data_IF_712442704012
#
_entry.id   IF_712442704012
#
_cell.length_a   1.000
_cell.length_b   1.000
_cell.length_c   1.000
_cell.angle_alpha   90.00
_cell.angle_beta   90.00
_cell.angle_gamma   90.00
#
_symmetry.space_group_name_H-M   'P 1'
#
loop_
_entity.id
_entity.type
_entity.pdbx_description
1 polymer ?
#
# COMPACT_ATOMS: atom_id res chain seq x y z
N UNK A 1 0.86 7.10 12.09
CA UNK A 1 -0.08 7.87 12.13
C UNK A 1 -0.11 9.29 11.81
N UNK A 2 -1.47 9.30 10.78
CA UNK A 2 -0.95 10.69 10.12
C UNK A 2 -1.96 11.89 11.01
N UNK A 3 -1.28 12.96 11.36
CA UNK A 3 -2.02 14.17 12.17
C UNK A 3 -2.15 15.05 11.56
N UNK A 4 -3.74 15.63 11.90
CA UNK A 4 -4.52 16.36 10.99
C UNK A 4 -4.93 17.74 11.89
N UNK A 5 -4.98 18.99 11.40
CA UNK A 5 -4.89 20.01 12.22
C UNK A 5 -6.79 20.66 12.29
N UNK A 6 -7.30 20.49 13.36
CA UNK A 6 -8.14 20.95 13.82
C UNK A 6 -8.83 21.93 12.54
N UNK A 7 -9.61 21.99 12.46
CA UNK A 7 -10.19 23.75 11.56
C UNK A 7 -10.74 24.36 12.50
N UNK A 8 -11.74 24.22 13.42
CA UNK A 8 -12.22 25.18 14.71
C UNK A 8 -11.05 25.77 15.65
N UNK A 9 -9.87 24.96 15.96
CA UNK A 9 -9.08 25.25 16.98
C UNK A 9 -7.61 25.51 16.89
N UNK A 10 -7.65 24.48 15.83
CA UNK A 10 -6.15 24.62 14.88
C UNK A 10 -5.38 23.73 15.65
N UNK A 11 -5.53 22.43 16.81
CA UNK A 11 -4.85 22.01 17.33
C UNK A 11 -4.83 20.18 16.53
N UNK A 12 -3.80 19.91 16.41
CA UNK A 12 -3.10 18.38 16.06
C UNK A 12 -4.11 17.35 16.61
N UNK A 13 -5.00 16.82 16.00
CA UNK A 13 -5.67 15.51 16.27
C UNK A 13 -5.20 14.21 15.23
N UNK A 14 -5.82 13.31 15.82
CA UNK A 14 -5.20 11.72 14.55
C UNK A 14 -6.67 11.97 13.93
N UNK A 15 -6.32 11.57 12.55
CA UNK A 15 -6.99 11.81 11.85
C UNK A 15 -8.52 10.36 11.64
N UNK A 16 -8.28 9.99 12.40
CA UNK A 16 -9.44 9.13 13.16
C UNK A 16 -10.24 9.63 13.94
N UNK A 17 -10.28 10.69 14.84
CA UNK A 17 -11.38 11.14 15.79
C UNK A 17 -12.29 11.79 15.19
N UNK A 18 -13.97 10.91 15.33
CA UNK A 18 -15.19 11.97 15.22
C UNK A 18 -15.22 13.17 15.95
N UNK A 19 -14.57 14.05 16.78
CA UNK A 19 -14.51 15.03 17.17
C UNK A 19 -12.74 15.22 18.36
N UNK A 20 -12.96 16.90 18.01
CA UNK A 20 -12.12 17.17 18.54
C UNK A 20 -11.70 16.61 19.68
N UNK A 21 -10.61 16.13 20.39
CA UNK A 21 -10.61 16.16 21.94
C UNK A 21 -10.23 17.30 22.51
N UNK A 22 -9.95 18.66 22.08
CA UNK A 22 -9.72 20.27 22.29
C UNK A 22 -10.74 20.92 22.45
N UNK A 23 -11.46 21.14 21.51
CA UNK A 23 -13.12 21.90 21.28
C UNK A 23 -14.30 21.50 21.43
N UNK A 24 -14.29 19.92 21.24
CA UNK A 24 -15.30 19.10 20.92
C UNK A 24 -16.23 19.06 19.37
N UNK A 25 -15.40 19.67 18.37
CA UNK A 25 -16.15 19.69 16.98
C UNK A 25 -16.10 19.02 16.53
N UNK A 26 -17.40 18.68 15.53
CA UNK A 26 -17.02 17.61 14.55
C UNK A 26 -16.12 17.07 13.35
N UNK A 27 -15.12 16.55 13.67
CA UNK A 27 -14.18 16.05 12.92
C UNK A 27 -14.73 15.80 11.33
N UNK A 28 -15.50 16.56 10.58
CA UNK A 28 -15.76 15.93 9.22
C UNK A 28 -14.77 16.18 8.13
N UNK A 29 -13.68 15.16 8.38
CA UNK A 29 -12.44 14.97 7.89
C UNK A 29 -13.16 13.81 6.85
N UNK A 30 -14.23 14.15 6.59
CA UNK A 30 -14.72 13.30 4.69
C UNK A 30 -13.48 13.58 3.99
N UNK A 31 -12.42 12.38 3.80
CA UNK A 31 -11.81 11.44 3.39
C UNK A 31 -12.98 11.09 2.58
N UNK A 32 -14.32 11.33 2.24
CA UNK A 32 -14.99 10.72 0.60
C UNK A 32 -14.14 11.30 -0.12
N UNK A 33 -13.94 10.76 -1.32
CA UNK A 33 -13.26 11.46 -2.19
C UNK A 33 -14.58 11.98 -2.86
N UNK A 34 -14.22 13.27 -3.71
CA UNK A 34 -15.35 14.20 -4.28
C UNK A 34 -14.36 15.13 -5.56
N UNK A 35 -15.72 14.93 -6.29
CA UNK A 35 -15.43 15.40 -7.62
C UNK A 35 -16.19 16.95 -7.84
N UNK A 36 -15.44 18.04 -8.53
CA UNK A 36 -16.40 18.66 -9.02
C UNK A 36 -17.15 18.67 -10.22
N UNK A 37 -18.31 18.72 -10.50
CA UNK A 37 -19.00 19.06 -11.68
C UNK A 37 -18.39 20.33 -12.84
N UNK A 38 -17.83 19.66 -14.20
CA UNK A 38 -16.95 19.96 -14.83
C UNK A 38 -18.39 21.59 -15.37
N UNK A 39 -19.37 21.07 -15.51
CA UNK A 39 -20.59 22.16 -16.16
C UNK A 39 -20.78 23.50 -15.11
N UNK A 40 -20.38 22.90 -14.19
CA UNK A 40 -21.33 23.92 -12.72
C UNK A 40 -20.78 24.18 -11.59
N UNK A 41 -19.68 23.85 -11.63
CA UNK A 41 -18.38 23.62 -10.20
C UNK A 41 -19.38 23.10 -9.20
N UNK A 42 -19.70 22.22 -9.10
CA UNK A 42 -20.58 21.95 -7.60
C UNK A 42 -19.04 20.41 -6.94
N UNK A 43 -19.22 20.76 -5.88
CA UNK A 43 -18.77 19.61 -5.45
C UNK A 43 -19.59 18.58 -4.83
N UNK A 44 -19.18 17.25 -5.46
CA UNK A 44 -20.04 16.63 -4.91
C UNK A 44 -19.17 14.85 -4.71
N UNK A 45 -20.22 13.71 -4.13
CA UNK A 45 -19.26 12.43 -4.03
C UNK A 45 -19.34 11.78 -5.01
N UNK A 46 -17.30 11.05 -4.75
CA UNK A 46 -17.47 10.55 -6.20
C UNK A 46 -17.95 9.50 -6.99
N UNK A 47 -19.33 9.05 -6.23
CA UNK A 47 -20.47 8.01 -6.42
C UNK A 47 -21.69 8.59 -7.27
N UNK A 48 -21.82 10.20 -7.31
CA UNK A 48 -22.95 10.52 -7.81
C UNK A 48 -22.87 10.46 -9.28
N UNK A 49 -23.96 9.95 -9.77
CA UNK A 49 -24.31 9.62 -11.09
C UNK A 49 -25.09 11.03 -11.70
N UNK A 50 -25.16 11.60 -11.05
CA UNK A 50 -25.71 13.28 -11.53
C UNK A 50 -25.28 14.26 -10.78
N UNK A 51 -25.06 15.33 -11.43
CA UNK A 51 -24.78 16.30 -10.61
C UNK A 51 -26.40 17.11 -9.83
N UNK A 52 -25.89 17.25 -8.61
CA UNK A 52 -27.65 17.55 -7.88
C UNK A 52 -27.91 19.12 -8.58
N UNK A 53 -27.11 20.24 -8.43
CA UNK A 53 -27.32 21.26 -8.98
C UNK A 53 -27.71 21.48 -10.44
N UNK A 54 -26.88 21.02 -11.17
CA UNK A 54 -27.18 21.04 -12.78
C UNK A 54 -27.81 20.18 -13.27
N UNK A 55 -28.12 18.67 -12.77
CA UNK A 55 -28.46 17.75 -13.12
C UNK A 55 -27.68 17.34 -14.29
N UNK A 56 -26.27 17.58 -14.71
CA UNK A 56 -25.46 16.99 -15.41
C UNK A 56 -24.85 15.48 -15.23
N UNK A 57 -25.03 14.39 -16.12
CA UNK A 57 -24.57 13.28 -15.81
C UNK A 57 -22.96 12.90 -15.94
N UNK A 58 -22.69 12.59 -14.52
CA UNK A 58 -21.52 12.09 -14.12
C UNK A 58 -21.41 10.68 -14.09
N UNK A 59 -20.46 10.05 -14.98
CA UNK A 59 -20.46 8.37 -14.90
C UNK A 59 -18.91 7.85 -14.25
N UNK A 60 -18.98 8.05 -12.72
CA UNK A 60 -17.69 7.83 -12.42
C UNK A 60 -17.41 6.03 -12.35
N UNK A 61 -18.24 5.31 -12.80
CA UNK A 61 -17.78 4.16 -12.47
C UNK A 61 -16.86 3.96 -14.27
N UNK A 62 -15.35 3.48 -13.78
CA UNK A 62 -14.32 2.96 -14.94
C UNK A 62 -15.39 1.81 -15.31
N UNK A 63 -15.74 2.28 -16.67
CA UNK A 63 -16.49 0.69 -17.32
C UNK A 63 -15.07 0.18 -18.35
N UNK A 64 -15.41 -1.50 -18.16
CA UNK A 64 -14.29 -1.94 -18.79
C UNK A 64 -15.40 -2.68 -19.71
N UNK A 65 -14.84 -2.73 -21.15
CA UNK A 65 -15.23 -3.42 -22.45
C UNK A 65 -15.18 -5.07 -22.21
N UNK A 66 -16.03 -5.24 -22.23
CA UNK A 66 -16.19 -6.84 -22.17
C UNK A 66 -14.92 -7.61 -23.62
N UNK A 67 -14.35 -8.71 -23.35
CA UNK A 67 -13.71 -9.19 -24.26
C UNK A 67 -14.40 -9.96 -25.29
N UNK A 68 -15.50 -10.35 -24.98
CA UNK A 68 -16.24 -11.38 -26.22
C UNK A 68 -17.02 -10.63 -26.49
N UNK A 69 -17.96 -9.85 -25.89
CA UNK A 69 -18.96 -9.01 -26.67
C UNK A 69 -18.89 -7.38 -26.47
N UNK A 70 -18.10 -7.04 -26.78
CA UNK A 70 -17.93 -5.36 -26.22
C UNK A 70 -18.61 -4.70 -25.42
N UNK A 71 -19.57 -5.43 -24.47
CA UNK A 71 -20.53 -5.00 -23.57
C UNK A 71 -20.12 -3.75 -22.87
N UNK A 72 -20.07 -2.95 -22.31
CA UNK A 72 -19.47 -1.51 -21.45
C UNK A 72 -20.17 -2.65 -19.93
N UNK A 73 -18.81 -3.23 -18.99
CA UNK A 73 -19.09 -3.67 -17.81
C UNK A 73 -18.64 -2.87 -16.89
N UNK A 74 -19.66 -2.65 -15.29
CA UNK A 74 -19.23 -1.77 -14.38
C UNK A 74 -17.65 -2.36 -13.78
N UNK A 75 -16.10 -1.95 -13.79
CA UNK A 75 -15.57 -2.06 -12.76
C UNK A 75 -15.43 -3.38 -11.27
N UNK A 76 -15.41 -4.50 -11.16
CA UNK A 76 -15.74 -5.47 -9.93
C UNK A 76 -16.88 -6.26 -10.29
N UNK A 77 -17.45 -6.25 -11.19
CA UNK A 77 -18.65 -7.22 -12.14
C UNK A 77 -17.73 -8.50 -11.87
N UNK A 78 -18.49 -10.33 -11.52
CA UNK A 78 -17.77 -10.80 -11.87
C UNK A 78 -18.28 -11.81 -13.28
N UNK A 79 -19.02 -11.18 -13.80
CA UNK A 79 -19.81 -11.79 -15.08
C UNK A 79 -20.30 -10.85 -15.85
N UNK A 80 -20.32 -11.05 -17.43
CA UNK A 80 -20.77 -10.09 -18.22
C UNK A 80 -22.08 -10.14 -17.96
N UNK A 81 -23.24 -9.36 -17.65
CA UNK A 81 -24.82 -9.25 -17.90
C UNK A 81 -25.05 -10.05 -19.30
N UNK A 82 -24.46 -9.76 -20.35
CA UNK A 82 -24.99 -9.71 -21.48
C UNK A 82 -24.54 -11.24 -22.21
N UNK A 83 -23.41 -11.53 -22.40
CA UNK A 83 -23.14 -12.58 -22.58
C UNK A 83 -22.17 -13.72 -21.44
N UNK A 84 -22.52 -13.45 -20.48
CA UNK A 84 -22.18 -14.26 -19.16
C UNK A 84 -20.51 -15.03 -19.55
N UNK A 85 -19.45 -13.69 -20.14
CA UNK A 85 -18.26 -13.95 -19.74
C UNK A 85 -17.76 -13.51 -18.28
N UNK A 86 -17.25 -14.88 -18.04
CA UNK A 86 -16.58 -14.61 -16.72
C UNK A 86 -15.41 -13.63 -16.40
N UNK A 87 -15.48 -12.46 -15.97
CA UNK A 87 -14.69 -11.96 -15.32
C UNK A 87 -13.87 -12.43 -14.35
N UNK A 88 -12.91 -13.33 -14.71
CA UNK A 88 -11.74 -13.89 -13.66
C UNK A 88 -11.02 -12.68 -12.80
N UNK A 89 -11.60 -11.79 -11.64
CA UNK A 89 -10.86 -11.03 -10.84
C UNK A 89 -10.93 -12.17 -10.21
N UNK A 90 -9.01 -12.50 -10.23
CA UNK A 90 -8.42 -13.46 -9.53
C UNK A 90 -8.21 -13.17 -7.99
N UNK A 91 -9.37 -13.00 -7.34
CA UNK A 91 -9.85 -12.78 -5.66
C UNK A 91 -9.67 -14.24 -5.27
N UNK A 92 -8.59 -15.27 -5.42
CA UNK A 92 -8.53 -16.37 -4.83
C UNK A 92 -8.35 -16.31 -3.91
N UNK A 93 -8.72 -16.68 -2.86
CA UNK A 93 -8.69 -16.69 -1.33
C UNK A 93 -7.16 -17.45 -0.83
N UNK A 94 -6.18 -16.45 -0.26
CA UNK A 94 -5.09 -16.97 -0.11
C UNK A 94 -5.33 -18.01 1.43
N UNK A 95 -4.08 -18.51 1.66
CA UNK A 95 -4.48 -19.32 3.54
C UNK A 95 -3.55 -18.63 3.65
N UNK A 96 -4.12 -18.17 5.21
CA UNK A 96 -2.67 -17.83 5.97
C UNK A 96 -1.64 -18.80 6.29
N UNK A 97 -0.40 -18.78 6.12
CA UNK A 97 0.37 -19.52 6.18
C UNK A 97 0.50 -19.92 8.24
N UNK A 98 -0.30 -19.33 8.75
CA UNK A 98 -0.06 -19.70 10.32
C UNK A 98 -1.00 -20.63 10.24
N UNK A 99 -2.18 -20.27 10.00
CA UNK A 99 -3.34 -21.53 10.64
C UNK A 99 -3.94 -22.45 9.36
N UNK A 100 -3.48 -21.73 8.05
CA UNK A 100 -4.07 -22.80 7.01
C UNK A 100 -5.48 -21.84 6.85
N UNK A 101 -6.54 -21.19 7.17
CA UNK A 101 -7.90 -20.79 7.02
C UNK A 101 -7.56 -20.17 5.90
N UNK A 102 -8.18 -20.06 4.71
CA UNK A 102 -8.77 -19.32 3.82
C UNK A 102 -9.02 -17.88 4.59
N UNK A 103 -8.38 -17.08 3.74
CA UNK A 103 -8.39 -15.61 3.65
C UNK A 103 -8.83 -14.80 2.11
N UNK A 104 -9.38 -13.63 2.62
CA UNK A 104 -9.64 -12.71 1.31
C UNK A 104 -8.30 -12.51 1.33
N UNK A 105 -7.58 -11.94 0.06
CA UNK A 105 -6.38 -11.57 -0.13
C UNK A 105 -6.51 -10.00 0.07
N UNK A 106 -7.20 -9.24 -0.27
CA UNK A 106 -7.92 -7.76 0.73
C UNK A 106 -7.42 -7.90 2.08
N UNK A 107 -7.00 -8.77 2.86
CA UNK A 107 -7.20 -8.60 4.49
C UNK A 107 -6.00 -8.66 4.82
N UNK A 108 -5.23 -7.58 5.39
CA UNK A 108 -4.10 -7.20 5.69
C UNK A 108 -3.66 -8.29 6.85
N UNK A 109 -4.78 -9.12 7.52
CA UNK A 109 -4.48 -9.73 9.23
C UNK A 109 -5.07 -10.67 8.81
N UNK A 110 -4.87 -12.02 8.93
CA UNK A 110 -5.58 -13.16 9.00
C UNK A 110 -7.11 -12.79 10.46
N UNK A 111 -8.41 -13.21 9.80
CA UNK A 111 -8.91 -12.63 10.87
C UNK A 111 -9.14 -13.76 11.86
N UNK A 112 -8.43 -14.91 11.71
CA UNK A 112 -8.50 -16.02 12.76
C UNK A 112 -7.53 -16.42 13.72
N UNK A 113 -6.08 -15.51 13.62
CA UNK A 113 -5.16 -15.73 14.15
C UNK A 113 -4.27 -14.62 14.46
N UNK A 114 -4.95 -13.90 13.73
CA UNK A 114 -3.88 -12.16 13.40
C UNK A 114 -2.57 -12.03 12.82
N UNK A 115 -2.26 -13.19 12.11
CA UNK A 115 -1.21 -13.50 11.54
C UNK A 115 -1.13 -12.05 10.47
N UNK A 116 0.03 -11.35 10.12
CA UNK A 116 -0.01 -10.40 9.02
C UNK A 116 -0.12 -11.24 7.57
N UNK A 117 -0.93 -11.03 6.70
CA UNK A 117 -0.76 -11.70 5.17
C UNK A 117 -0.16 -10.63 4.20
N UNK A 118 1.06 -10.56 3.77
CA UNK A 118 1.13 -10.66 2.37
C UNK A 118 0.45 -10.60 1.54
N UNK A 119 -0.15 -8.86 1.17
CA UNK A 119 -1.37 -8.96 0.00
C UNK A 119 -0.59 -8.48 -1.12
N UNK A 120 -1.06 -8.80 -2.39
CA UNK A 120 -0.72 -8.64 -3.73
C UNK A 120 -0.46 -7.20 -3.73
N UNK A 121 -1.02 -6.00 -3.16
CA UNK A 121 -1.32 -5.05 -3.01
C UNK A 121 0.21 -4.26 -2.58
N UNK A 122 0.96 -5.61 -2.40
CA UNK A 122 2.54 -4.65 -1.91
C UNK A 122 3.11 -5.08 -3.44
N UNK A 123 2.77 -5.45 -3.97
CA UNK A 123 3.42 -5.61 -5.88
C UNK A 123 3.65 -3.88 -6.48
N UNK A 124 3.12 -3.28 -5.97
CA UNK A 124 2.97 -1.90 -6.77
C UNK A 124 4.10 -1.02 -6.21
N UNK A 125 4.28 -1.53 -4.77
CA UNK A 125 5.78 -1.25 -4.45
C UNK A 125 6.92 -1.74 -5.20
N UNK A 126 7.13 -2.96 -5.67
CA UNK A 126 7.69 -3.25 -6.08
C UNK A 126 8.23 -3.13 -7.84
N UNK A 127 7.38 -2.09 -8.53
CA UNK A 127 7.82 -1.26 -9.25
C UNK A 127 8.33 -0.19 -9.14
N UNK A 128 9.64 0.10 -10.33
CA UNK A 128 9.99 1.89 -10.24
C UNK A 128 10.21 1.77 -11.37
N UNK A 129 9.93 3.29 -12.05
CA UNK A 129 10.16 4.08 -12.80
C UNK A 129 11.73 4.44 -13.36
N UNK A 130 11.46 3.33 -14.03
CA UNK A 130 12.95 3.70 -15.34
C UNK A 130 13.63 5.07 -15.20
N UNK A 131 14.34 5.40 -14.63
CA UNK A 131 14.87 7.26 -15.01
C UNK A 131 15.44 7.72 -15.77
N UNK A 132 15.94 6.83 -17.19
CA UNK A 132 15.96 6.94 -18.40
C UNK A 132 15.16 6.63 -19.53
N UNK A 133 14.03 6.12 -19.17
CA UNK A 133 12.88 5.80 -20.10
C UNK A 133 11.63 6.21 -19.42
N UNK A 134 11.18 6.06 -18.15
CA UNK A 134 9.96 6.51 -17.70
C UNK A 134 9.22 5.31 -17.38
N UNK A 135 9.54 4.40 -17.89
CA UNK A 135 8.56 3.00 -17.88
C UNK A 135 8.67 2.37 -16.71
N UNK A 136 7.64 1.94 -16.46
CA UNK A 136 7.88 0.88 -15.12
C UNK A 136 8.26 -0.49 -14.82
N UNK A 137 9.53 -0.36 -14.26
CA UNK A 137 10.08 -1.67 -14.31
C UNK A 137 10.24 -2.53 -13.19
N UNK A 138 10.70 -3.86 -12.78
CA UNK A 138 10.30 -4.04 -11.60
C UNK A 138 11.84 -3.82 -10.76
N UNK A 139 11.63 -2.92 -9.27
CA UNK A 139 12.45 -2.68 -8.38
C UNK A 139 14.05 -3.88 -8.38
N UNK A 140 13.84 -5.32 -9.00
CA UNK A 140 14.92 -6.11 -9.05
C UNK A 140 15.63 -6.13 -10.08
N UNK A 141 15.16 -5.49 -11.22
CA UNK A 141 15.64 -6.21 -12.67
C UNK A 141 16.75 -4.95 -12.73
N UNK A 142 17.97 -5.38 -13.08
CA UNK A 142 19.30 -5.09 -12.86
C UNK A 142 19.34 -4.02 -13.85
N UNK A 143 18.95 -4.64 -15.46
CA UNK A 143 18.83 -3.58 -17.02
C UNK A 143 17.37 -3.64 -16.71
N UNK A 144 16.82 -2.29 -17.34
CA UNK A 144 15.24 -2.01 -18.23
C UNK A 144 15.54 -2.95 -19.12
N UNK A 145 14.48 -3.83 -19.45
CA UNK A 145 14.41 -3.92 -21.04
C UNK A 145 13.83 -3.72 -21.93
N UNK A 146 13.18 -1.91 -22.07
CA UNK A 146 12.78 -1.34 -22.46
C UNK A 146 13.81 -0.77 -23.71
N UNK A 147 14.65 0.10 -22.25
CA UNK A 147 15.58 0.82 -22.62
C UNK A 147 16.86 0.69 -22.70
N UNK A 148 17.64 -0.54 -22.07
CA UNK A 148 18.71 -1.51 -22.05
C UNK A 148 19.72 -0.64 -20.96
N UNK A 149 19.16 0.50 -20.36
CA UNK A 149 20.01 0.94 -19.11
C UNK A 149 19.99 0.41 -17.66
N UNK A 150 21.16 0.48 -17.30
CA UNK A 150 21.36 -0.04 -15.72
C UNK A 150 20.36 0.14 -14.62
N UNK A 151 19.68 -0.45 -14.14
CA UNK A 151 18.97 0.42 -12.99
C UNK A 151 19.63 0.10 -11.25
N UNK A 152 19.67 1.44 -10.86
CA UNK A 152 20.30 1.58 -9.28
C UNK A 152 19.37 0.78 -8.34
N UNK A 153 19.85 -0.38 -8.32
CA UNK A 153 19.20 -1.06 -6.95
C UNK A 153 19.91 -1.08 -6.09
N UNK A 154 19.50 -0.23 -5.32
CA UNK A 154 20.06 -0.49 -3.78
C UNK A 154 19.74 -1.51 -3.28
N UNK A 155 20.58 -2.79 -2.87
CA UNK A 155 20.39 -3.85 -2.57
C UNK A 155 20.94 -3.10 -0.98
N UNK A 156 20.44 -3.30 -0.07
CA UNK A 156 20.96 -2.90 1.25
C UNK A 156 21.87 -3.49 1.52
N UNK A 157 23.43 -3.64 1.25
CA UNK A 157 24.40 -4.30 2.15
C UNK A 157 24.31 -3.38 3.40
N UNK A 158 23.15 -2.88 4.02
CA UNK A 158 23.67 -2.61 5.18
C UNK A 158 22.95 -3.62 6.21
N UNK A 159 23.78 -4.87 6.19
CA UNK A 159 23.65 -5.83 7.11
C UNK A 159 24.57 -6.60 7.49
N UNK A 160 25.84 -6.30 7.06
CA UNK A 160 27.41 -7.45 6.81
C UNK A 160 28.39 -6.16 7.78
N UNK A 161 28.34 -4.61 8.10
CA UNK A 161 29.20 -4.03 9.16
C UNK A 161 29.04 -4.56 10.50
N UNK A 162 27.41 -4.23 10.67
CA UNK A 162 27.10 -4.49 11.92
C UNK A 162 27.48 -5.79 13.36
N UNK A 163 27.61 -6.68 12.20
CA UNK A 163 27.99 -7.87 12.59
C UNK A 163 29.66 -8.29 12.97
N UNK A 164 30.38 -7.43 12.06
CA UNK A 164 31.80 -7.55 12.43
C UNK A 164 32.42 -7.21 13.44
N UNK A 165 31.78 -5.47 13.89
CA UNK A 165 32.17 -5.10 14.84
C UNK A 165 31.66 -5.72 16.05
N UNK A 166 30.25 -6.32 15.69
CA UNK A 166 30.08 -7.44 17.41
C UNK A 166 31.20 -8.58 17.73
N UNK A 167 31.66 -9.25 16.50
CA UNK A 167 32.70 -10.60 16.32
C UNK A 167 33.70 -9.95 17.10
N UNK A 168 34.34 -8.90 16.68
CA UNK A 168 35.47 -7.99 17.08
C UNK A 168 35.63 -7.50 18.60
N UNK A 169 34.40 -6.93 18.66
CA UNK A 169 34.18 -6.81 20.35
C UNK A 169 33.90 -7.94 21.40
N UNK A 170 33.43 -8.80 20.82
CA UNK A 170 33.15 -10.57 21.46
C UNK A 170 35.13 -10.85 21.89
N UNK A 171 35.67 -10.57 20.48
CA UNK A 171 37.42 -11.32 20.60
C UNK A 171 38.03 -10.65 21.19
N UNK A 172 38.00 -9.45 21.15
CA UNK A 172 38.60 -8.45 22.21
C UNK A 172 38.64 -8.96 23.52
N UNK A 173 36.88 -8.75 24.04
CA UNK A 173 36.73 -9.01 25.49
C UNK A 173 37.14 -10.41 25.80
N UNK A 174 37.55 -11.39 24.79
CA UNK A 174 37.64 -13.00 25.23
C UNK A 174 39.16 -12.73 25.60
N UNK A 175 40.00 -11.90 24.74
CA UNK A 175 41.98 -12.59 24.92
C UNK A 175 41.64 -10.98 26.34
N UNK A 176 41.55 -10.29 26.38
CA UNK A 176 41.40 -9.29 27.64
C UNK A 176 40.89 -10.13 28.94
N UNK A 177 40.10 -10.80 28.63
CA UNK A 177 39.66 -12.18 29.80
C UNK A 177 40.50 -12.81 29.96
N UNK A 178 41.50 -13.66 29.10
CA UNK A 178 42.60 -14.33 29.31
C UNK A 178 43.69 -13.79 29.39
N UNK A 179 43.80 -12.81 29.22
CA UNK A 179 45.09 -12.04 29.72
C UNK A 179 44.97 -11.74 31.41
N UNK A 180 43.52 -11.52 31.75
CA UNK A 180 43.61 -10.87 33.12
C UNK A 180 43.89 -11.87 33.91
N UNK A 181 42.83 -13.62 33.44
CA UNK A 181 43.01 -14.89 34.13
C UNK A 181 44.91 -14.88 34.42
N UNK A 182 45.54 -14.62 33.24
CA UNK A 182 46.76 -15.32 33.54
C UNK A 182 47.72 -14.37 33.78
N UNK A 183 47.50 -12.89 34.51
CA UNK A 183 47.64 -11.62 35.54
C UNK A 183 47.81 -12.34 36.71
N UNK A 184 46.65 -13.08 36.90
CA UNK A 184 45.95 -13.52 38.12
C UNK A 184 46.51 -14.80 38.90
N UNK A 185 47.32 -15.57 37.78
CA UNK A 185 47.89 -16.98 38.06
C UNK A 185 49.17 -16.70 38.23
N UNK A 186 49.66 -15.35 38.33
CA UNK A 186 50.97 -15.56 39.23
C UNK A 186 51.22 -14.74 40.03
#
# INVERSE_FOLDING_TARGET
MALIKCTECGNMISDKSENCIYCGSPISISLKPSILCPECGTLMEETAEKCTKCGFPLSPKKQLECPECGEKVNEGTEECPECGFPFISSKEPIRCPECGKEVNEQSKNCPECGCPLETNESQESLLINCEACGNTISKWAEVCPHCGQKTVTKRKDEYSDNIIEFVIGLVTVIIFIFWFFKRCSI
#
